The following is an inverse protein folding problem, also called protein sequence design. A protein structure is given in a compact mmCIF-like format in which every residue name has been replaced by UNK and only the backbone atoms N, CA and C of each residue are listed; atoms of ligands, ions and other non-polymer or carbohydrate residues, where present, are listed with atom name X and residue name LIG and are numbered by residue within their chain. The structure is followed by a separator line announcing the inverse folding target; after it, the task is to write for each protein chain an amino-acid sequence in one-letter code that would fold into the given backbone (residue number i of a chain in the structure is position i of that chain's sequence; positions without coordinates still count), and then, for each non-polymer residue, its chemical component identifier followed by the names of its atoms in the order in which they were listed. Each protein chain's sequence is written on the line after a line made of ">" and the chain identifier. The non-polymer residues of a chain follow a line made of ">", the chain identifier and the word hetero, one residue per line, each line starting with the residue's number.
data_IF_515778404220
#
_entry.id   IF_515778404220
#
_cell.length_a   1.000
_cell.length_b   1.000
_cell.length_c   1.000
_cell.angle_alpha   90.00
_cell.angle_beta   90.00
_cell.angle_gamma   90.00
#
_symmetry.space_group_name_H-M   'P 1'
#
loop_
_entity.id
_entity.type
_entity.pdbx_description
1 polymer ?
#
# COMPACT_ATOMS: atom_id res chain seq x y z
N UNK A 1 -9.57 -14.53 17.51
CA UNK A 1 -9.46 -13.40 16.98
C UNK A 1 -10.19 -13.30 15.74
N UNK A 2 -11.54 -13.18 15.40
CA UNK A 2 -12.12 -13.19 13.80
C UNK A 2 -11.51 -12.38 13.24
N UNK A 3 -11.01 -11.26 13.48
CA UNK A 3 -10.90 -10.32 12.95
C UNK A 3 -9.27 -9.54 13.07
N UNK A 4 -8.68 -9.64 12.01
CA UNK A 4 -6.71 -9.35 11.96
C UNK A 4 -6.55 -8.73 10.93
N UNK A 5 -5.68 -8.48 10.92
CA UNK A 5 -5.31 -7.65 9.11
C UNK A 5 -5.87 -8.66 7.66
N UNK A 6 -5.83 -10.00 8.24
CA UNK A 6 -6.52 -10.47 7.09
C UNK A 6 -7.82 -10.45 6.71
N UNK A 7 -8.53 -9.82 7.68
CA UNK A 7 -10.11 -9.28 7.20
C UNK A 7 -10.30 -8.03 6.90
N UNK A 8 -10.52 -7.69 5.67
CA UNK A 8 -11.20 -6.08 5.68
C UNK A 8 -12.78 -6.56 5.84
N UNK A 9 -13.36 -5.89 6.44
CA UNK A 9 -14.63 -5.59 6.55
C UNK A 9 -15.40 -4.15 6.36
N UNK A 10 -16.16 -4.30 4.93
CA UNK A 10 -16.95 -2.47 4.47
C UNK A 10 -17.46 -1.97 5.39
N UNK A 11 -17.08 -0.57 5.77
CA UNK A 11 -17.45 0.23 7.40
C UNK A 11 -17.35 -0.21 7.99
N UNK A 12 -16.15 -0.62 8.05
CA UNK A 12 -15.17 -0.75 9.66
C UNK A 12 -13.76 -0.16 9.68
N UNK A 13 -13.62 0.89 9.92
CA UNK A 13 -12.05 1.01 9.59
C UNK A 13 -11.39 0.68 10.80
N UNK A 14 -10.05 0.09 9.99
CA UNK A 14 -9.09 -0.79 10.70
C UNK A 14 -8.17 0.33 11.83
N UNK A 15 -8.31 -0.03 12.75
CA UNK A 15 -7.69 0.53 13.82
C UNK A 15 -6.05 1.11 13.90
N UNK A 16 -5.72 2.34 13.71
CA UNK A 16 -4.06 2.79 13.41
C UNK A 16 -3.52 2.03 14.23
N UNK A 17 -2.38 1.37 14.59
CA UNK A 17 -1.62 0.90 15.60
C UNK A 17 -1.05 2.23 16.23
N UNK A 18 -0.89 2.09 17.70
CA UNK A 18 -0.83 3.19 18.92
C UNK A 18 0.76 4.03 18.60
N UNK A 19 1.77 2.42 18.11
CA UNK A 19 3.35 2.82 17.83
C UNK A 19 2.83 3.88 16.74
N UNK A 20 2.62 3.67 15.62
CA UNK A 20 2.40 4.18 14.28
C UNK A 20 1.96 5.88 14.76
N UNK A 21 1.06 5.90 15.36
CA UNK A 21 -0.29 6.84 15.42
C UNK A 21 0.34 8.08 16.59
N UNK A 22 1.77 7.14 17.33
CA UNK A 22 2.73 8.37 17.96
C UNK A 22 3.94 8.98 17.22
N UNK A 23 4.20 8.38 15.82
CA UNK A 23 5.38 8.88 14.97
C UNK A 23 5.09 10.19 14.38
N UNK A 24 5.76 10.87 14.52
CA UNK A 24 5.76 12.11 13.22
C UNK A 24 6.27 11.74 11.98
N UNK A 25 5.37 11.64 11.03
CA UNK A 25 5.05 11.48 9.49
C UNK A 25 5.87 12.85 8.83
N UNK A 26 6.62 12.81 7.69
CA UNK A 26 6.57 13.93 6.87
C UNK A 26 5.65 13.53 5.88
N UNK A 27 4.62 13.90 5.95
CA UNK A 27 3.61 14.11 4.82
C UNK A 27 2.88 15.34 5.18
N UNK A 28 2.13 15.96 4.01
CA UNK A 28 1.12 16.97 4.12
C UNK A 28 0.15 16.41 4.63
N UNK A 29 -0.42 17.40 5.88
CA UNK A 29 -1.45 17.13 6.84
C UNK A 29 -2.93 16.16 6.52
N UNK A 30 -3.67 16.73 4.74
CA UNK A 30 -4.38 16.09 3.69
C UNK A 30 -3.92 14.40 3.74
N UNK A 31 -2.75 14.67 3.21
CA UNK A 31 -2.40 12.88 3.01
C UNK A 31 -2.24 12.63 4.08
N UNK A 32 -1.81 12.93 4.64
CA UNK A 32 -1.67 11.90 6.26
C UNK A 32 -2.81 11.69 7.09
N UNK A 33 -4.04 12.32 6.60
CA UNK A 33 -5.06 11.95 7.37
C UNK A 33 -5.95 11.01 6.12
N UNK A 34 -5.46 10.55 4.51
CA UNK A 34 -5.68 9.85 3.91
C UNK A 34 -5.17 8.52 4.55
N UNK A 35 -3.89 8.20 5.35
CA UNK A 35 -3.24 7.35 5.40
C UNK A 35 -3.38 6.76 6.41
N UNK A 36 -4.07 7.62 7.16
CA UNK A 36 -4.22 7.45 8.88
C UNK A 36 -5.98 7.06 9.40
N UNK A 37 -6.90 6.75 7.95
CA UNK A 37 -8.05 7.01 8.33
C UNK A 37 -8.14 5.23 8.68
N UNK A 38 -8.05 4.40 8.19
CA UNK A 38 -7.98 3.09 8.25
C UNK A 38 -8.84 2.36 7.37
N UNK A 39 -8.69 3.06 6.39
CA UNK A 39 -9.92 2.54 4.89
C UNK A 39 -9.11 2.42 4.33
N UNK A 40 -8.97 0.96 3.50
CA UNK A 40 -7.97 0.56 2.66
C UNK A 40 -8.36 0.27 1.42
N UNK A 41 -9.53 0.74 0.77
CA UNK A 41 -9.67 0.88 -0.30
C UNK A 41 -11.01 2.64 -0.93
N UNK A 42 -10.74 2.78 -1.81
CA UNK A 42 -11.54 3.91 -2.22
C UNK A 42 -13.35 3.81 -1.56
N UNK A 43 -13.49 5.16 -1.69
CA UNK A 43 -14.99 5.81 -0.76
C UNK A 43 -16.05 4.96 -1.58
N UNK A 44 -17.44 4.88 -1.31
CA UNK A 44 -18.64 4.09 -1.98
C UNK A 44 -18.46 5.03 -3.14
N UNK A 45 -18.21 6.14 -3.26
CA UNK A 45 -17.94 7.09 -4.59
C UNK A 45 -16.82 6.83 -5.62
N UNK A 46 -16.35 5.75 -5.17
CA UNK A 46 -15.03 5.41 -5.99
C UNK A 46 -13.90 7.15 -5.91
N UNK A 47 -14.09 7.14 -5.07
CA UNK A 47 -13.31 9.01 -4.87
C UNK A 47 -11.86 8.53 -4.19
N UNK A 48 -11.18 8.81 -4.61
CA UNK A 48 -9.39 8.95 -3.64
C UNK A 48 -9.43 8.86 -1.92
N UNK A 49 -8.72 7.43 -1.68
CA UNK A 49 -8.45 7.57 -0.63
C UNK A 49 -7.61 6.90 -0.17
N UNK A 50 -6.33 7.25 -1.00
CA UNK A 50 -4.88 6.82 -0.70
C UNK A 50 -4.09 8.28 -0.78
N UNK A 51 -3.14 8.09 0.11
CA UNK A 51 -2.29 9.11 0.41
C UNK A 51 -1.08 9.11 -1.23
N UNK A 52 -1.08 10.53 -1.75
CA UNK A 52 -0.27 10.16 -3.07
C UNK A 52 1.49 10.56 -2.70
N UNK A 53 2.29 9.68 -3.05
CA UNK A 53 4.09 10.53 -2.88
C UNK A 53 4.33 10.36 -4.04
N UNK A 54 5.39 11.44 -4.60
CA UNK A 54 6.60 11.08 -5.93
C UNK A 54 7.60 9.87 -5.68
N UNK A 55 7.60 8.96 -7.02
CA UNK A 55 8.61 8.35 -7.32
C UNK A 55 9.94 8.96 -6.66
N UNK A 56 10.49 7.73 -6.23
CA UNK A 56 11.85 8.40 -5.37
C UNK A 56 11.84 9.31 -4.00
N UNK A 57 10.69 9.28 -3.47
CA UNK A 57 10.38 10.00 -2.14
C UNK A 57 10.58 8.91 -1.25
N UNK A 58 10.62 9.26 0.19
CA UNK A 58 10.53 8.37 1.12
C UNK A 58 9.57 8.83 2.22
N UNK A 59 8.79 7.95 3.06
CA UNK A 59 7.44 7.94 3.76
C UNK A 59 8.79 7.68 5.06
N UNK A 60 8.74 9.05 5.95
CA UNK A 60 9.42 8.18 7.30
C UNK A 60 8.31 8.50 7.93
N UNK A 61 9.18 7.66 9.86
CA UNK A 61 8.54 8.06 10.86
C UNK A 61 9.55 8.19 11.99
N UNK A 62 10.01 9.23 12.45
CA UNK A 62 10.38 9.64 13.79
C UNK A 62 9.57 9.42 14.99
N UNK A 63 10.37 8.60 15.69
CA UNK A 63 9.25 8.08 17.20
C UNK A 63 10.11 9.20 18.33
N UNK A 64 10.89 10.05 17.92
CA UNK A 64 11.54 11.15 19.30
C UNK A 64 12.62 10.67 19.97
N UNK A 65 12.03 9.04 20.13
CA UNK A 65 13.52 7.95 21.02
C UNK A 65 12.91 6.87 20.28
N UNK A 66 14.20 5.79 20.81
CA UNK A 66 14.24 4.37 20.73
C UNK A 66 12.73 3.69 20.81
N UNK A 67 12.35 2.95 20.19
CA UNK A 67 11.10 2.13 20.20
C UNK A 67 11.52 0.69 19.57
N UNK A 68 11.00 -0.28 20.47
CA UNK A 68 10.70 -1.78 19.82
C UNK A 68 9.76 -1.55 18.18
N UNK A 69 10.00 -2.42 17.15
CA UNK A 69 9.30 -2.28 16.51
C UNK A 69 8.99 -3.65 15.92
N UNK A 70 7.78 -3.96 16.19
CA UNK A 70 7.36 -5.59 15.51
C UNK A 70 7.55 -5.78 13.84
N UNK A 71 6.29 -5.43 13.60
CA UNK A 71 6.01 -5.18 11.53
C UNK A 71 5.74 -4.27 10.93
N UNK A 72 6.11 -3.98 9.79
CA UNK A 72 5.87 -2.67 9.04
C UNK A 72 4.79 -3.45 7.94
N UNK A 73 3.70 -2.93 7.97
CA UNK A 73 2.55 -2.96 6.99
C UNK A 73 1.90 -1.77 6.01
N UNK A 74 2.69 -2.24 4.57
CA UNK A 74 2.20 -1.79 3.72
C UNK A 74 0.81 -2.29 2.98
N UNK A 75 0.46 -1.12 2.32
CA UNK A 75 -1.38 -1.45 1.74
C UNK A 75 -0.64 -0.26 0.31
N UNK A 76 -0.99 -1.13 -1.04
CA UNK A 76 -0.74 0.00 -2.22
C UNK A 76 -1.83 -0.37 -3.08
N UNK A 77 -2.14 0.35 -3.96
CA UNK A 77 -3.56 0.78 -4.76
C UNK A 77 -3.44 -0.38 -5.83
N UNK A 78 -3.72 -1.62 -5.51
CA UNK A 78 -4.13 -2.99 -6.56
C UNK A 78 -5.02 -2.03 -7.93
N UNK A 79 -4.81 -0.95 -8.40
CA UNK A 79 -5.76 -0.24 -9.14
C UNK A 79 -7.42 -0.29 -8.85
N UNK A 80 -8.09 0.11 -8.12
CA UNK A 80 -9.05 -0.31 -8.01
C UNK A 80 -10.37 0.22 -8.79
N UNK A 81 -9.86 1.57 -9.66
CA UNK A 81 -10.91 2.51 -10.05
C UNK A 81 -10.24 2.34 -11.35
N UNK A 82 -9.39 1.61 -11.81
CA UNK A 82 -9.41 0.96 -13.15
C UNK A 82 -10.24 0.78 -14.19
N UNK A 83 -11.16 1.18 -15.20
CA UNK A 83 -12.04 1.31 -16.12
C UNK A 83 -11.31 -0.60 -16.31
N UNK A 84 -12.72 -1.05 -16.63
CA UNK A 84 -12.87 -2.35 -17.36
C UNK A 84 -11.80 -3.01 -18.17
N UNK A 85 -10.99 -3.75 -17.71
CA UNK A 85 -9.54 -3.79 -18.51
C UNK A 85 -9.99 -4.80 -19.39
N UNK A 86 -11.17 -5.51 -20.15
CA UNK A 86 -12.07 -6.30 -20.91
C UNK A 86 -12.74 -5.82 -21.31
N UNK A 87 -13.37 -5.90 -22.60
CA UNK A 87 -14.74 -5.60 -22.88
C UNK A 87 -15.54 -7.04 -22.83
N UNK A 88 -14.58 -7.88 -22.54
CA UNK A 88 -15.37 -9.11 -21.86
C UNK A 88 -15.40 -9.24 -20.48
N UNK A 89 -14.94 -8.33 -19.75
CA UNK A 89 -15.29 -8.68 -18.16
C UNK A 89 -15.95 -8.92 -17.58
N UNK A 90 -17.33 -8.20 -18.47
CA UNK A 90 -19.47 -8.08 -18.38
C UNK A 90 -19.44 -9.35 -19.27
N UNK A 91 -18.80 -10.54 -19.91
CA UNK A 91 -19.48 -12.14 -20.29
C UNK A 91 -18.44 -13.03 -19.22
N UNK A 92 -17.46 -12.43 -18.45
CA UNK A 92 -16.92 -13.50 -17.69
C UNK A 92 -17.99 -13.85 -16.83
N UNK A 93 -19.22 -13.54 -16.47
CA UNK A 93 -19.86 -14.09 -15.25
C UNK A 93 -20.76 -14.86 -16.30
N UNK A 94 -20.80 -15.00 -17.76
CA UNK A 94 -21.44 -15.84 -18.16
C UNK A 94 -20.85 -16.92 -19.13
N UNK A 95 -19.52 -17.08 -19.28
CA UNK A 95 -18.50 -17.60 -20.07
C UNK A 95 -17.78 -18.21 -19.17
N UNK A 96 -17.70 -19.62 -19.17
CA UNK A 96 -16.92 -20.45 -18.43
C UNK A 96 -15.52 -20.83 -18.70
N UNK A 97 -15.92 -20.77 -20.37
CA UNK A 97 -14.77 -20.90 -21.61
C UNK A 97 -14.90 -20.26 -22.45
N UNK A 98 -14.70 -19.08 -23.11
CA UNK A 98 -13.92 -18.72 -24.03
C UNK A 98 -12.49 -19.39 -25.36
N UNK A 99 -12.97 -20.06 -26.18
CA UNK A 99 -12.06 -20.12 -27.19
C UNK A 99 -11.55 -18.82 -28.64
N UNK A 100 -12.04 -17.48 -28.07
CA UNK A 100 -11.91 -15.99 -28.63
C UNK A 100 -10.48 -15.97 -27.99
N UNK A 101 -9.47 -15.60 -28.64
CA UNK A 101 -8.33 -15.22 -28.41
C UNK A 101 -8.75 -13.83 -27.71
N UNK A 102 -8.03 -12.95 -26.78
CA UNK A 102 -7.76 -12.04 -26.41
C UNK A 102 -7.61 -10.60 -27.54
N UNK A 103 -8.65 -9.73 -27.66
CA UNK A 103 -7.80 -8.68 -28.59
C UNK A 103 -7.35 -7.53 -27.65
N UNK A 104 -6.59 -7.98 -26.57
CA UNK A 104 -5.93 -6.78 -25.96
C UNK A 104 -4.78 -7.70 -25.07
N UNK A 105 -3.67 -6.71 -24.67
CA UNK A 105 -2.70 -7.53 -23.84
C UNK A 105 -3.10 -7.66 -22.08
N UNK A 106 -2.94 -8.83 -21.85
CA UNK A 106 -3.87 -8.60 -20.53
C UNK A 106 -2.67 -7.99 -19.06
N UNK A 107 -3.18 -7.29 -18.59
CA UNK A 107 -2.47 -6.84 -17.80
C UNK A 107 -2.14 -8.14 -16.52
N UNK A 108 -0.68 -7.82 -16.96
CA UNK A 108 0.16 -9.05 -15.60
C UNK A 108 -0.13 -8.58 -13.91
N UNK A 109 0.03 -7.04 -14.04
CA UNK A 109 0.33 -6.08 -12.84
C UNK A 109 0.00 -4.99 -12.88
N UNK A 110 -0.67 -4.81 -12.00
CA UNK A 110 -1.36 -3.16 -11.82
C UNK A 110 -0.14 -2.13 -11.58
N UNK A 111 -0.71 -1.08 -12.54
CA UNK A 111 0.27 -0.30 -12.56
C UNK A 111 0.82 1.37 -11.50
N UNK A 112 -0.33 0.88 -10.55
CA UNK A 112 -0.22 1.37 -9.55
C UNK A 112 0.45 1.15 -8.49
N UNK A 113 0.72 -0.38 -8.39
CA UNK A 113 1.82 -1.00 -8.15
C UNK A 113 3.06 -0.60 -7.13
N UNK A 114 3.58 -0.18 -5.99
CA UNK A 114 4.90 -0.18 -6.06
C UNK A 114 5.76 -1.77 -6.56
N UNK A 115 6.67 -1.38 -7.32
CA UNK A 115 7.67 -2.26 -7.37
C UNK A 115 8.88 -2.39 -6.64
N UNK A 116 9.47 -1.23 -6.68
CA UNK A 116 10.66 -1.49 -5.80
C UNK A 116 10.71 0.03 -4.77
N UNK A 117 10.95 -0.92 -3.55
CA UNK A 117 11.10 -0.23 -2.57
C UNK A 117 12.44 -0.52 -1.13
N UNK A 118 13.15 0.48 -0.53
CA UNK A 118 13.98 -0.14 0.20
C UNK A 118 13.36 0.26 1.65
N UNK A 119 13.53 -0.54 2.40
CA UNK A 119 12.99 0.18 4.18
C UNK A 119 14.07 0.32 5.06
N UNK A 120 14.50 1.26 5.73
CA UNK A 120 15.63 1.66 6.46
C UNK A 120 15.48 2.29 8.20
N UNK A 121 16.10 1.29 8.93
CA UNK A 121 15.86 1.72 10.39
C UNK A 121 17.12 2.17 10.74
N UNK A 122 17.24 3.33 11.31
CA UNK A 122 18.40 4.55 11.44
C UNK A 122 19.20 4.53 10.52
N UNK A 123 19.13 4.82 9.18
CA UNK A 123 19.79 4.69 8.25
C UNK A 123 20.21 3.41 7.94
N UNK A 124 19.92 2.28 7.99
CA UNK A 124 20.62 0.90 7.79
C UNK A 124 19.22 0.18 7.09
N UNK A 125 19.74 0.06 6.05
CA UNK A 125 18.74 -0.75 4.82
C UNK A 125 18.55 -2.52 5.48
N UNK A 126 17.30 -2.45 5.73
CA UNK A 126 16.42 -3.67 6.60
C UNK A 126 16.06 -4.46 5.90
N UNK A 127 15.25 -4.09 4.76
CA UNK A 127 14.78 -5.09 3.22
C UNK A 127 14.61 -4.22 2.57
N UNK A 128 15.08 -4.70 1.30
CA UNK A 128 15.05 -3.86 -0.67
C UNK A 128 14.19 -5.05 -1.26
N UNK A 129 13.39 -4.51 -2.61
CA UNK A 129 13.10 -5.12 -3.07
C UNK A 129 12.76 -4.42 -4.67
N UNK A 130 12.88 -5.04 -5.41
CA UNK A 130 12.38 -4.59 -7.03
C UNK A 130 11.66 -5.45 -8.10
N UNK A 131 11.07 -6.23 -7.01
CA UNK A 131 9.90 -7.02 -8.01
C UNK A 131 8.39 -7.08 -7.22
N UNK A 132 8.32 -6.34 -6.69
CA UNK A 132 6.93 -6.02 -5.65
C UNK A 132 5.73 -6.47 -6.24
N UNK A 133 5.04 -7.26 -6.45
CA UNK A 133 3.72 -7.19 -6.57
C UNK A 133 2.63 -7.62 -5.74
N UNK A 134 2.80 -7.31 -4.79
CA UNK A 134 1.78 -7.66 -3.61
C UNK A 134 1.36 -6.00 -3.41
N UNK A 135 -0.14 -5.90 -3.13
CA UNK A 135 -0.80 -4.75 -2.90
C UNK A 135 -0.69 -5.01 -1.13
N UNK A 136 -0.58 -6.04 -0.18
CA UNK A 136 -0.02 -6.45 1.00
C UNK A 136 1.01 -6.86 1.29
N UNK A 137 1.80 -5.53 1.88
CA UNK A 137 3.03 -6.05 2.38
C UNK A 137 3.48 -6.21 4.10
N UNK A 138 4.02 -7.17 4.52
CA UNK A 138 4.27 -7.31 5.71
C UNK A 138 5.67 -7.53 6.05
N UNK A 139 6.45 -6.53 6.88
CA UNK A 139 8.24 -6.99 6.74
C UNK A 139 8.16 -6.72 8.77
N UNK A 140 8.98 -7.88 8.57
CA UNK A 140 8.87 -7.86 9.88
C UNK A 140 10.54 -7.51 10.30
N UNK A 141 10.37 -5.69 11.41
CA UNK A 141 11.59 -5.44 11.60
C UNK A 141 12.35 -5.96 13.02
N UNK A 142 11.41 -6.64 13.60
CA UNK A 142 11.88 -7.14 15.14
C UNK A 142 13.18 -6.30 15.54
N UNK A 143 13.19 -5.03 15.99
CA UNK A 143 14.55 -4.45 16.03
C UNK A 143 13.86 -3.22 17.14
N UNK A 144 14.87 -2.71 18.15
CA UNK A 144 14.91 -1.18 18.34
C UNK A 144 15.38 -0.14 17.48
N UNK A 145 14.56 1.01 17.10
CA UNK A 145 14.91 1.95 16.31
C UNK A 145 14.20 3.56 16.98
N UNK A 146 15.05 4.51 16.38
CA UNK A 146 14.07 5.84 16.34
C UNK A 146 13.36 6.36 15.29
N UNK A 147 13.61 6.06 14.23
CA UNK A 147 13.29 6.07 12.54
C UNK A 147 13.43 4.99 11.74
N UNK A 148 12.35 5.27 10.45
CA UNK A 148 12.10 3.82 9.83
C UNK A 148 11.46 5.05 8.74
N UNK A 149 12.34 5.05 7.55
CA UNK A 149 12.18 5.21 6.29
C UNK A 149 11.85 4.07 4.76
N UNK A 150 10.93 4.43 4.33
CA UNK A 150 10.54 3.52 3.16
C UNK A 150 10.51 4.48 2.12
N UNK A 151 11.51 4.52 1.14
CA UNK A 151 12.00 4.66 -0.02
C UNK A 151 11.43 4.01 -1.31
N UNK A 152 9.92 4.51 -2.17
CA UNK A 152 9.79 4.04 -2.89
C UNK A 152 10.58 4.67 -4.11
N UNK A 153 11.26 3.28 -4.94
CA UNK A 153 12.18 3.24 -6.25
C UNK A 153 11.45 3.45 -7.56
N UNK A 154 9.91 2.75 -7.55
CA UNK A 154 9.48 2.67 -8.61
C UNK A 154 7.98 2.20 -8.53
N UNK A 155 6.95 2.04 -9.14
CA UNK A 155 5.77 1.53 -9.70
C UNK A 155 6.18 0.35 -10.60
N UNK A 156 4.98 0.00 -10.91
CA UNK A 156 5.06 -0.67 -12.20
C UNK A 156 4.35 0.09 -13.57
N UNK A 157 4.20 1.11 -13.31
CA UNK A 157 3.86 2.11 -14.69
C UNK A 157 3.16 3.76 -14.41
N UNK A 158 3.06 3.47 -13.06
CA UNK A 158 2.46 5.16 -12.49
C UNK A 158 3.09 5.79 -12.06
N UNK A 159 2.96 7.06 -12.36
CA UNK A 159 3.85 8.09 -12.06
C UNK A 159 4.41 8.94 -10.58
N UNK A 160 3.40 8.53 -9.49
CA UNK A 160 2.93 8.15 -8.45
C UNK A 160 2.52 7.28 -7.42
N UNK A 161 3.35 6.89 -6.15
CA UNK A 161 3.19 5.76 -5.41
C UNK A 161 1.63 6.63 -4.56
N UNK A 162 0.97 5.39 -4.89
CA UNK A 162 -0.29 5.33 -4.13
C UNK A 162 -0.47 4.23 -2.81
N UNK A 163 -0.86 4.60 -1.58
CA UNK A 163 -0.48 4.42 -0.69
C UNK A 163 -1.81 4.28 0.12
N UNK A 164 -2.47 3.32 0.49
CA UNK A 164 -3.70 3.27 1.22
C UNK A 164 -3.25 3.74 3.35
N UNK A 165 -2.50 2.44 3.22
CA UNK A 165 -1.70 2.33 4.78
C UNK A 165 -0.37 2.20 4.99
N UNK A 166 0.41 2.82 5.92
CA UNK A 166 1.57 2.08 6.48
C UNK A 166 1.69 2.52 7.74
N UNK A 167 1.52 1.13 8.19
CA UNK A 167 1.80 0.83 10.03
C UNK A 167 2.83 0.34 10.04
N UNK A 168 3.22 0.34 11.57
CA UNK A 168 4.52 -0.02 12.24
C UNK A 168 3.97 -0.80 13.50
N UNK A 169 3.73 -1.73 13.99
CA UNK A 169 3.53 -2.24 14.87
C UNK A 169 4.39 -3.00 15.93
#
# INVERSE_FOLDING_TARGET
>A
RLLDDGCYLPGFPRKVPALTASAAINLPADELALLMNGVERPDADMNRNYAELPVGSSLEFDFGEERALGTLRLVFDPDFTRESVSPNAKMRVFAQRTNRGLDFEPMKVAKTLVRAFTVECDGKVVYSTDKCHNSLVRIPLDRSARRVSVRFDSTWGADKVHLYSADIS
#
